data_IF_053525751544
#
_entry.id   IF_053525751544
#
_cell.length_a   1.000
_cell.length_b   1.000
_cell.length_c   1.000
_cell.angle_alpha   90.00
_cell.angle_beta   90.00
_cell.angle_gamma   90.00
#
_symmetry.space_group_name_H-M   'P 1'
#
loop_
_entity.id
_entity.type
_entity.pdbx_description
1 polymer ?
#
# COMPACT_ATOMS: atom_id res chain seq x y z
N UNK A 1 -13.80 -3.08 -17.23
CA UNK A 1 -15.21 -3.42 -16.31
C UNK A 1 -16.51 -2.21 -16.14
N UNK A 2 -16.21 -1.16 -14.92
CA UNK A 2 -16.98 -0.29 -14.50
C UNK A 2 -17.07 0.61 -16.05
N UNK A 3 -16.98 0.91 -16.80
CA UNK A 3 -16.78 2.08 -17.71
C UNK A 3 -18.03 1.14 -19.52
N UNK A 4 -17.15 0.35 -19.65
CA UNK A 4 -17.94 -0.92 -20.83
C UNK A 4 -18.91 -1.18 -20.06
N UNK A 5 -20.04 -0.57 -21.24
CA UNK A 5 -21.46 -0.63 -21.15
C UNK A 5 -22.48 -0.76 -19.71
N UNK A 6 -21.99 0.76 -19.38
CA UNK A 6 -22.33 0.87 -18.07
C UNK A 6 -21.71 -0.14 -16.79
N UNK A 7 -21.10 -0.86 -16.56
CA UNK A 7 -20.59 -1.60 -15.73
C UNK A 7 -21.22 -3.23 -15.84
N UNK A 8 -20.09 -3.51 -16.40
CA UNK A 8 -20.30 -5.30 -16.39
C UNK A 8 -19.21 -5.83 -15.35
N UNK A 9 -19.91 -7.16 -14.95
CA UNK A 9 -19.83 -8.35 -13.99
C UNK A 9 -18.64 -8.75 -14.29
N UNK A 10 -17.53 -8.45 -12.75
CA UNK A 10 -16.56 -9.20 -13.26
C UNK A 10 -15.93 -10.02 -12.02
N UNK A 11 -14.70 -10.93 -12.10
CA UNK A 11 -14.41 -11.93 -11.30
C UNK A 11 -12.82 -10.92 -11.24
N UNK A 12 -12.02 -10.64 -10.01
CA UNK A 12 -11.00 -10.46 -9.89
C UNK A 12 -9.75 -11.65 -9.85
N UNK A 13 -8.94 -11.78 -9.84
CA UNK A 13 -7.89 -12.30 -9.69
C UNK A 13 -6.77 -11.91 -9.92
N UNK A 14 -6.29 -11.43 -8.66
CA UNK A 14 -4.74 -10.72 -8.34
C UNK A 14 -3.52 -11.38 -8.63
N UNK A 15 -2.91 -11.56 -9.30
CA UNK A 15 -1.33 -12.20 -9.21
C UNK A 15 -0.19 -11.60 -8.64
N UNK A 16 -0.10 -10.73 -8.31
CA UNK A 16 0.68 -9.88 -7.46
C UNK A 16 0.64 -9.65 -5.43
N UNK A 17 1.13 -9.59 -5.11
CA UNK A 17 0.90 -9.38 -3.59
C UNK A 17 0.48 -8.34 -3.09
N UNK A 18 0.62 -7.36 -4.13
CA UNK A 18 -0.17 -5.91 -4.12
C UNK A 18 -1.22 -5.60 -4.32
N UNK A 19 -1.48 -6.70 -5.50
CA UNK A 19 -3.17 -6.60 -5.91
C UNK A 19 -3.80 -7.48 -4.82
N UNK A 20 -3.07 -8.19 -4.26
CA UNK A 20 -3.77 -9.54 -3.43
C UNK A 20 -4.32 -8.94 -1.97
N UNK A 21 -3.46 -7.88 -1.11
CA UNK A 21 -4.03 -7.39 -0.64
C UNK A 21 -4.38 -6.16 -0.56
N UNK A 22 -4.23 -5.25 -1.36
CA UNK A 22 -4.60 -4.13 -1.45
C UNK A 22 -5.93 -4.04 -2.84
N UNK A 23 -5.36 -3.78 -3.95
CA UNK A 23 -5.88 -3.17 -5.30
C UNK A 23 -6.99 -3.91 -5.60
N UNK A 24 -7.06 -5.30 -4.81
CA UNK A 24 -8.13 -6.00 -5.58
C UNK A 24 -9.62 -5.61 -4.58
N UNK A 25 -9.65 -5.00 -3.60
CA UNK A 25 -10.45 -5.17 -2.53
C UNK A 25 -10.79 -3.44 -2.60
N UNK A 26 -12.24 -3.51 -2.45
CA UNK A 26 -12.64 -2.12 -2.65
C UNK A 26 -13.17 -1.18 -3.68
N UNK A 27 -13.61 -2.08 -4.22
CA UNK A 27 -14.32 -1.53 -5.55
C UNK A 27 -13.49 0.00 -6.70
N UNK A 28 -12.39 -0.07 -6.27
CA UNK A 28 -11.78 1.28 -6.83
C UNK A 28 -11.10 1.29 -8.00
N UNK A 29 -11.60 1.47 -9.35
CA UNK A 29 -11.28 0.40 -10.19
C UNK A 29 -11.21 1.77 -11.61
N UNK A 30 -10.42 1.89 -12.32
CA UNK A 30 -9.45 2.95 -13.08
C UNK A 30 -8.62 2.66 -14.07
N UNK A 31 -8.50 3.63 -15.01
CA UNK A 31 -7.66 3.33 -15.78
C UNK A 31 -7.12 5.08 -16.31
N UNK A 32 -5.57 4.73 -16.81
CA UNK A 32 -4.70 5.54 -16.28
C UNK A 32 -4.57 7.00 -17.85
N UNK A 33 -4.41 8.18 -17.96
CA UNK A 33 -4.94 8.97 -19.01
C UNK A 33 -3.74 9.83 -19.17
N UNK A 34 -3.25 10.38 -20.24
CA UNK A 34 -2.50 10.54 -20.36
C UNK A 34 -2.12 12.21 -19.50
N UNK A 35 -2.86 12.73 -19.07
CA UNK A 35 -3.22 14.38 -18.07
C UNK A 35 -2.80 13.33 -16.61
N UNK A 36 -3.22 12.30 -16.51
CA UNK A 36 -3.24 11.71 -15.35
C UNK A 36 -3.37 10.01 -14.55
N UNK A 37 -3.01 9.78 -13.54
CA UNK A 37 -3.46 8.24 -13.01
C UNK A 37 -4.32 8.36 -12.30
N UNK A 38 -5.11 7.23 -12.75
CA UNK A 38 -6.30 6.72 -12.38
C UNK A 38 -7.72 7.98 -12.50
N UNK A 39 -7.91 8.41 -13.60
CA UNK A 39 -8.54 9.66 -14.12
C UNK A 39 -9.96 9.39 -14.41
N UNK A 40 -10.03 7.85 -14.83
CA UNK A 40 -11.51 7.72 -15.24
C UNK A 40 -11.29 6.39 -14.92
N UNK A 41 -12.74 6.05 -14.37
CA UNK A 41 -12.81 5.34 -13.38
C UNK A 41 -14.00 5.46 -12.31
N UNK A 42 -14.49 4.31 -11.98
CA UNK A 42 -15.38 3.80 -11.44
C UNK A 42 -15.87 3.28 -9.56
N UNK A 43 -16.33 3.61 -8.48
CA UNK A 43 -16.33 2.59 -7.58
C UNK A 43 -17.07 1.37 -8.07
N UNK A 44 -17.08 0.39 -8.58
CA UNK A 44 -17.42 -0.70 -9.07
C UNK A 44 -16.80 -2.39 -8.25
N UNK A 45 -17.70 -2.98 -7.35
CA UNK A 45 -17.02 -4.11 -7.21
C UNK A 45 -17.34 -5.18 -8.19
N UNK A 46 -16.13 -6.15 -7.31
CA UNK A 46 -15.89 -7.83 -8.65
C UNK A 46 -17.56 -7.95 -8.06
N UNK A 47 -17.88 -9.30 -8.45
CA UNK A 47 -18.54 -10.77 -7.86
C UNK A 47 -18.04 -11.43 -7.06
N UNK A 48 -16.58 -11.30 -7.40
CA UNK A 48 -15.64 -12.56 -6.19
C UNK A 48 -14.38 -11.90 -6.40
N UNK A 49 -13.34 -11.85 -5.49
CA UNK A 49 -12.09 -12.16 -6.19
C UNK A 49 -10.70 -13.54 -5.56
N UNK A 50 -10.58 -14.00 -6.36
CA UNK A 50 -9.88 -15.43 -6.25
C UNK A 50 -8.38 -15.03 -5.96
N UNK A 51 -7.91 -15.36 -4.82
CA UNK A 51 -6.32 -15.31 -4.82
C UNK A 51 -5.86 -17.02 -4.94
N UNK A 52 -4.96 -16.99 -5.47
CA UNK A 52 -4.08 -18.13 -5.81
C UNK A 52 -2.60 -17.46 -5.45
N UNK A 53 -2.21 -18.27 -4.11
CA UNK A 53 -0.66 -18.14 -3.75
C UNK A 53 0.54 -18.36 -4.55
N UNK A 54 0.12 -19.46 -5.70
CA UNK A 54 1.27 -19.91 -6.74
C UNK A 54 1.44 -18.66 -7.66
N UNK A 55 0.63 -17.74 -7.85
CA UNK A 55 1.02 -16.56 -8.96
C UNK A 55 2.21 -15.65 -8.08
N UNK A 56 2.66 -16.13 -6.58
CA UNK A 56 2.99 -15.33 -6.00
C UNK A 56 4.98 -16.15 -6.26
N UNK A 57 4.69 -17.61 -6.44
CA UNK A 57 6.42 -17.78 -6.82
C UNK A 57 6.72 -17.19 -7.56
N UNK A 58 6.45 -16.79 -9.03
CA UNK A 58 7.12 -16.63 -10.36
C UNK A 58 7.45 -14.49 -10.26
N UNK A 59 6.94 -14.08 -9.06
CA UNK A 59 6.87 -12.69 -8.80
C UNK A 59 8.41 -12.48 -8.17
N UNK A 60 8.78 -11.60 -8.98
CA UNK A 60 10.13 -11.11 -8.69
C UNK A 60 10.35 -10.58 -7.16
N UNK A 61 11.54 -10.68 -6.61
CA UNK A 61 11.60 -10.18 -4.99
C UNK A 61 10.94 -8.33 -4.65
N UNK A 62 11.68 -7.52 -5.80
CA UNK A 62 11.42 -6.32 -5.69
C UNK A 62 10.04 -6.50 -5.71
N UNK A 63 9.37 -6.42 -6.63
CA UNK A 63 7.80 -6.83 -6.70
C UNK A 63 6.92 -6.87 -4.83
N UNK A 64 7.54 -8.41 -4.83
CA UNK A 64 7.20 -8.88 -3.01
C UNK A 64 7.36 -7.89 -1.87
N UNK A 65 8.47 -7.23 -2.07
CA UNK A 65 8.54 -6.36 -1.42
C UNK A 65 7.82 -5.21 -1.35
N UNK A 66 7.54 -4.90 -2.42
CA UNK A 66 6.74 -3.91 -2.93
C UNK A 66 5.11 -4.25 -2.09
N UNK A 67 4.83 -4.73 -2.16
CA UNK A 67 3.80 -5.52 -1.97
C UNK A 67 3.27 -5.38 -0.17
N UNK A 68 4.63 -6.31 0.39
CA UNK A 68 4.70 -6.03 1.75
C UNK A 68 4.94 -4.71 2.74
N UNK A 69 5.42 -3.78 2.03
CA UNK A 69 4.71 -2.02 2.24
C UNK A 69 3.54 -2.05 2.67
N UNK A 70 3.05 -2.47 1.80
CA UNK A 70 1.34 -2.28 1.88
C UNK A 70 0.70 -3.28 3.06
N UNK A 71 1.43 -4.57 3.32
CA UNK A 71 0.85 -5.69 4.33
C UNK A 71 1.45 -4.69 6.08
N UNK A 72 2.62 -4.31 5.90
CA UNK A 72 3.29 -3.22 7.16
C UNK A 72 2.19 -2.58 7.81
N UNK A 73 1.73 -1.61 6.17
CA UNK A 73 0.87 -0.13 6.84
C UNK A 73 0.06 -0.53 7.53
N UNK A 74 -0.80 -1.79 7.07
CA UNK A 74 -2.30 -2.20 7.74
C UNK A 74 -1.65 -2.62 8.98
N UNK A 75 -0.65 -3.29 9.34
CA UNK A 75 -0.12 -3.32 10.85
C UNK A 75 -0.08 -2.36 11.56
N UNK A 76 0.34 -1.28 10.81
CA UNK A 76 0.70 0.21 11.70
C UNK A 76 -0.78 1.01 11.86
N UNK A 77 -1.46 0.66 11.28
CA UNK A 77 -2.35 1.94 11.19
C UNK A 77 -4.13 1.19 12.07
N UNK A 78 -4.29 -0.44 11.63
CA UNK A 78 -5.48 -0.97 12.55
C UNK A 78 -5.01 -2.06 13.08
N UNK A 79 -4.12 -2.87 13.54
CA UNK A 79 -3.53 -4.01 14.44
C UNK A 79 -2.59 -3.73 14.25
N UNK A 80 -2.34 -3.42 15.68
CA UNK A 80 -0.59 -4.13 16.34
C UNK A 80 -0.31 -4.97 16.78
N UNK A 81 -1.60 -6.12 16.92
CA UNK A 81 -1.23 -7.25 17.13
C UNK A 81 -0.39 -7.81 15.93
N UNK A 82 -1.13 -7.66 14.60
CA UNK A 82 -0.74 -8.17 13.18
C UNK A 82 1.06 -7.30 13.04
N UNK A 83 0.94 -5.95 13.41
CA UNK A 83 2.06 -5.87 13.45
C UNK A 83 3.44 -6.22 13.93
N UNK A 84 2.91 -6.67 15.58
CA UNK A 84 4.03 -7.79 16.60
C UNK A 84 4.31 -9.39 15.59
N UNK A 85 3.52 -9.55 15.33
CA UNK A 85 3.06 -10.85 14.48
C UNK A 85 4.29 -10.64 13.31
N UNK A 86 4.04 -9.84 11.90
CA UNK A 86 4.64 -8.58 10.94
C UNK A 86 6.08 -9.32 11.57
N UNK A 87 6.52 -8.50 12.24
CA UNK A 87 7.85 -8.56 13.33
C UNK A 87 8.67 -9.92 13.53
N UNK A 88 7.95 -10.50 13.69
CA UNK A 88 8.17 -12.62 13.90
C UNK A 88 8.05 -12.82 12.39
N UNK A 89 7.74 -12.56 11.41
CA UNK A 89 7.31 -13.77 10.55
C UNK A 89 7.85 -13.46 9.05
N UNK A 90 8.37 -12.24 8.78
CA UNK A 90 8.62 -11.23 8.09
C UNK A 90 9.42 -12.24 7.07
N UNK A 91 10.36 -12.95 7.47
CA UNK A 91 11.42 -13.86 7.02
C UNK A 91 10.57 -14.96 5.97
N UNK A 92 9.49 -15.66 7.24
CA UNK A 92 8.68 -16.48 6.72
C UNK A 92 8.14 -16.02 5.29
N UNK A 93 7.88 -15.06 5.24
CA UNK A 93 6.77 -14.29 4.08
C UNK A 93 7.95 -14.16 2.60
N UNK A 94 9.35 -13.48 3.22
CA UNK A 94 10.38 -13.41 1.98
C UNK A 94 10.41 -15.04 2.01
N UNK A 95 10.49 -16.15 2.30
CA UNK A 95 10.82 -17.19 2.06
C UNK A 95 9.42 -17.66 1.32
N UNK A 96 8.18 -16.92 0.88
CA UNK A 96 6.98 -17.37 0.62
C UNK A 96 6.34 -18.77 1.30
N UNK A 97 6.57 -18.48 2.81
CA UNK A 97 5.81 -19.73 3.22
C UNK A 97 4.40 -19.66 3.24
N UNK A 98 4.00 -20.86 2.73
CA UNK A 98 2.45 -21.02 1.96
C UNK A 98 1.61 -20.59 3.07
N UNK A 99 1.55 -21.40 4.56
CA UNK A 99 0.87 -20.94 5.40
C UNK A 99 1.04 -19.23 6.44
N UNK A 100 2.21 -18.84 6.51
CA UNK A 100 2.49 -17.41 6.46
C UNK A 100 1.96 -16.27 5.40
N UNK A 101 1.90 -16.77 4.73
CA UNK A 101 1.43 -15.65 3.30
C UNK A 101 -0.09 -15.78 3.27
N UNK A 102 -0.80 -17.24 3.35
CA UNK A 102 -2.17 -17.19 3.49
C UNK A 102 -2.77 -16.58 4.77
N UNK A 103 -2.48 -16.59 5.88
CA UNK A 103 -2.71 -15.99 6.81
C UNK A 103 -2.57 -14.22 6.73
N UNK A 104 -1.44 -13.86 6.14
CA UNK A 104 -0.98 -12.28 5.93
C UNK A 104 -1.71 -11.85 5.24
N UNK A 105 -2.18 -12.36 4.07
CA UNK A 105 -3.24 -11.93 2.91
C UNK A 105 -4.64 -12.11 3.35
N UNK A 106 -5.19 -12.92 3.92
CA UNK A 106 -6.49 -13.24 4.76
C UNK A 106 -6.65 -11.69 5.85
N UNK A 107 -5.92 -11.73 6.55
CA UNK A 107 -5.45 -10.85 7.71
C UNK A 107 -5.48 -9.25 6.74
N UNK A 108 -4.53 -8.92 5.57
CA UNK A 108 -5.16 -7.55 5.18
C UNK A 108 -6.43 -7.51 4.71
N UNK A 109 -7.18 -8.68 3.59
CA UNK A 109 -8.67 -8.17 3.26
C UNK A 109 -9.16 -7.97 3.90
N UNK A 110 -9.37 -9.06 5.47
CA UNK A 110 -10.07 -8.75 6.75
C UNK A 110 -10.24 -6.65 6.82
N UNK A 111 -8.89 -6.84 7.28
CA UNK A 111 -8.56 -5.30 7.77
C UNK A 111 -8.90 -4.64 6.86
N UNK A 112 -9.00 -4.50 5.96
CA UNK A 112 -9.28 -3.58 4.39
C UNK A 112 -10.85 -3.58 3.98
N UNK A 113 -11.54 -4.71 4.44
CA UNK A 113 -12.84 -4.85 3.92
C UNK A 113 -13.71 -4.09 5.62
N UNK A 114 -13.11 -4.61 6.19
CA UNK A 114 -13.38 -3.58 7.62
C UNK A 114 -13.68 -2.32 7.10
N UNK A 115 -12.39 -1.32 7.02
CA UNK A 115 -12.94 0.03 6.44
C UNK A 115 -13.16 0.36 5.58
N UNK A 116 -13.31 -0.26 4.89
CA UNK A 116 -14.32 0.03 3.25
C UNK A 116 -15.48 0.08 3.59
N UNK A 117 -16.32 -1.68 4.29
CA UNK A 117 -17.61 -1.51 5.28
C UNK A 117 -18.00 0.08 5.27
N UNK A 118 -17.10 0.43 6.13
CA UNK A 118 -17.58 1.79 7.24
C UNK A 118 -17.34 2.88 6.50
N UNK A 119 -16.77 2.70 5.21
CA UNK A 119 -16.37 4.02 4.13
C UNK A 119 -16.08 3.93 2.70
N UNK A 120 -17.03 3.20 1.88
CA UNK A 120 -16.98 2.93 0.84
C UNK A 120 -16.18 4.22 -0.37
N UNK A 121 -16.86 5.50 -0.23
CA UNK A 121 -16.30 6.06 -0.80
C UNK A 121 -14.90 7.25 -0.19
N UNK A 122 -14.24 6.44 0.98
CA UNK A 122 -12.69 7.51 1.11
C UNK A 122 -13.47 9.23 1.55
N UNK A 123 -14.51 9.41 2.17
CA UNK A 123 -15.07 10.15 3.12
C UNK A 123 -14.45 10.79 4.44
N UNK A 124 -13.98 9.92 4.76
CA UNK A 124 -13.49 9.92 6.50
C UNK A 124 -12.54 8.56 6.46
N UNK A 125 -12.78 7.29 7.58
CA UNK A 125 -12.49 6.67 7.91
C UNK A 125 -11.18 5.39 6.93
N UNK A 126 -11.47 5.71 5.62
CA UNK A 126 -10.88 5.39 4.86
C UNK A 126 -9.61 6.01 4.43
N UNK A 127 -9.44 7.12 4.84
CA UNK A 127 -8.03 8.16 4.13
C UNK A 127 -6.86 7.85 5.23
N UNK A 128 -7.49 6.06 6.16
CA UNK A 128 -5.93 5.78 7.08
C UNK A 128 -4.99 5.07 6.10
N UNK A 129 -6.12 4.51 5.20
CA UNK A 129 -5.06 3.83 4.31
C UNK A 129 -4.13 4.57 3.52
N UNK A 130 -4.52 5.94 3.66
CA UNK A 130 -3.03 6.59 3.05
C UNK A 130 -2.13 7.04 3.71
N UNK A 131 -1.80 6.22 4.82
CA UNK A 131 -0.20 6.51 5.68
C UNK A 131 0.49 6.27 4.65
N UNK A 132 1.65 7.04 4.58
CA UNK A 132 2.52 7.41 3.59
C UNK A 132 2.64 8.08 2.13
N UNK A 133 0.99 7.78 1.60
CA UNK A 133 0.89 8.27 0.01
C UNK A 133 1.37 9.47 -0.35
N UNK A 134 0.85 10.73 0.81
CA UNK A 134 1.44 11.93 0.31
C UNK A 134 2.73 11.92 -0.22
N UNK A 135 3.61 11.65 0.59
CA UNK A 135 5.04 11.73 0.37
C UNK A 135 5.23 10.22 -0.59
N UNK A 136 4.74 9.47 -0.93
CA UNK A 136 4.98 8.08 -1.52
C UNK A 136 4.46 8.56 -3.36
N UNK A 137 3.22 9.43 -3.00
CA UNK A 137 3.05 9.85 -4.46
C UNK A 137 4.05 11.25 -4.83
N UNK A 138 4.89 11.80 -4.00
CA UNK A 138 5.25 12.77 -4.45
C UNK A 138 6.85 12.07 -5.17
N UNK A 139 7.20 10.87 -4.45
CA UNK A 139 8.13 10.33 -4.87
C UNK A 139 8.19 9.75 -6.24
N UNK A 140 7.20 8.93 -6.50
CA UNK A 140 6.39 8.57 -7.84
C UNK A 140 6.77 9.17 -8.81
N UNK A 141 6.66 10.64 -8.43
CA UNK A 141 5.71 11.89 -9.56
C UNK A 141 7.37 12.21 -10.01
N UNK A 142 8.47 12.69 -8.66
CA UNK A 142 9.41 13.25 -9.49
C UNK A 142 10.52 12.42 -10.06
N UNK A 143 10.41 11.22 -9.59
CA UNK A 143 11.69 10.15 -9.94
C UNK A 143 11.04 9.53 -11.69
N UNK A 144 9.90 9.92 -11.50
CA UNK A 144 9.17 9.40 -13.07
C UNK A 144 8.59 8.16 -12.51
N UNK A 145 7.78 7.68 -12.95
CA UNK A 145 6.78 6.36 -12.64
C UNK A 145 7.29 5.35 -13.48
N UNK A 146 7.64 4.62 -12.47
CA UNK A 146 8.19 2.60 -12.74
C UNK A 146 9.37 2.60 -12.08
N UNK A 147 10.26 3.89 -12.02
CA UNK A 147 11.63 3.97 -11.67
C UNK A 147 11.58 3.67 -9.88
N UNK A 148 10.65 4.21 -9.19
CA UNK A 148 10.33 3.35 -7.44
C UNK A 148 8.35 2.53 -7.83
N UNK A 149 8.96 1.66 -7.35
CA UNK A 149 7.46 0.91 -7.04
C UNK A 149 6.45 1.46 -6.46
N UNK A 150 5.64 1.07 -6.71
CA UNK A 150 4.68 1.73 -5.39
C UNK A 150 5.26 1.72 -3.71
N UNK A 151 5.01 0.32 -3.56
CA UNK A 151 5.50 0.23 -2.39
C UNK A 151 6.91 0.52 -1.65
N UNK A 152 7.75 0.55 -2.54
CA UNK A 152 8.86 1.38 -2.44
C UNK A 152 8.76 2.98 -1.32
N UNK A 153 8.02 3.74 -2.82
CA UNK A 153 7.69 5.13 -2.16
C UNK A 153 7.04 4.84 -1.30
N UNK A 154 5.85 4.56 -0.43
CA UNK A 154 5.32 4.55 0.53
C UNK A 154 6.16 3.53 1.37
N UNK A 155 6.48 3.16 1.31
CA UNK A 155 7.56 2.83 2.52
C UNK A 155 8.43 3.35 3.13
N UNK A 156 9.18 4.51 2.41
CA UNK A 156 9.94 5.74 2.49
C UNK A 156 8.90 6.81 2.89
N UNK A 157 8.02 7.01 2.75
CA UNK A 157 6.62 7.78 2.79
C UNK A 157 6.23 7.73 4.35
N UNK A 158 5.76 5.84 4.86
CA UNK A 158 5.77 5.79 5.88
C UNK A 158 6.81 6.33 7.36
N UNK A 159 7.93 6.38 6.87
CA UNK A 159 9.13 6.48 7.31
C UNK A 159 8.86 8.20 7.74
N UNK A 160 8.34 8.69 6.65
CA UNK A 160 8.66 10.35 6.73
C UNK A 160 7.37 10.67 7.61
N UNK A 161 6.46 9.84 7.43
CA UNK A 161 5.24 10.08 8.01
C UNK A 161 5.44 9.58 9.74
N UNK A 162 5.41 8.96 9.83
CA UNK A 162 6.00 8.49 11.65
C UNK A 162 6.95 9.12 11.96
N UNK A 163 8.22 10.05 11.65
CA UNK A 163 9.27 11.14 12.02
C UNK A 163 8.04 12.35 11.80
N UNK A 164 7.30 12.33 11.81
CA UNK A 164 6.46 13.63 12.20
C UNK A 164 5.21 13.73 12.54
N UNK A 165 5.17 12.66 13.04
CA UNK A 165 4.14 12.39 14.04
C UNK A 165 4.94 12.09 15.12
N UNK A 166 6.29 11.76 15.18
CA UNK A 166 6.97 11.52 16.46
C UNK A 166 7.15 13.38 16.67
N UNK A 167 8.07 14.16 16.14
CA UNK A 167 7.81 15.10 16.27
C UNK A 167 7.12 15.89 16.43
N UNK A 168 5.51 15.80 16.51
CA UNK A 168 4.21 16.66 17.06
C UNK A 168 3.87 16.09 17.75
N UNK A 169 4.37 14.62 18.55
CA UNK A 169 4.19 14.19 20.42
C UNK A 169 3.51 13.66 20.05
N UNK A 170 3.01 13.25 18.88
CA UNK A 170 1.73 12.03 18.61
C UNK A 170 2.03 10.63 18.15
N UNK A 171 3.25 10.41 18.20
CA UNK A 171 4.03 8.84 17.93
C UNK A 171 5.42 8.86 18.56
N UNK A 172 5.50 7.48 19.20
CA UNK A 172 6.54 7.45 20.11
C UNK A 172 8.12 6.90 18.89
N UNK A 173 8.97 7.48 19.58
CA UNK A 173 10.04 7.23 19.09
C UNK A 173 10.52 5.84 18.46
N UNK A 174 10.10 5.28 19.56
CA UNK A 174 10.47 3.27 19.73
C UNK A 174 9.53 2.39 18.45
N UNK A 175 8.18 3.30 18.43
CA UNK A 175 7.61 2.41 16.98
C UNK A 175 7.83 3.09 16.10
N UNK A 176 8.90 4.64 15.74
CA UNK A 176 9.29 4.39 14.72
C UNK A 176 10.58 3.73 14.15
N UNK A 177 11.29 3.10 15.33
CA UNK A 177 11.95 2.38 14.93
C UNK A 177 11.78 1.05 14.59
N UNK A 178 11.02 0.57 14.88
CA UNK A 178 10.32 -0.83 14.80
C UNK A 178 9.65 -0.62 13.74
N UNK A 179 9.39 0.38 12.87
CA UNK A 179 8.65 0.19 11.78
C UNK A 179 9.76 0.21 10.58
N UNK A 180 10.80 1.43 10.85
CA UNK A 180 11.94 1.19 10.19
C UNK A 180 12.52 0.25 9.90
N UNK A 181 12.75 -0.69 11.05
CA UNK A 181 14.08 -1.97 10.80
C UNK A 181 13.09 -3.48 10.95
N UNK A 182 11.16 -3.39 10.43
CA UNK A 182 10.39 -4.18 10.13
C UNK A 182 10.49 -3.76 8.70
N UNK A 183 10.69 -2.58 7.77
CA UNK A 183 10.45 -2.13 6.39
C UNK A 183 12.28 -2.75 5.89
N UNK A 184 13.15 -2.59 6.62
CA UNK A 184 14.24 -2.89 5.95
C UNK A 184 14.73 -4.06 6.04
N UNK A 185 14.02 -5.07 6.94
CA UNK A 185 13.94 -6.47 7.41
C UNK A 185 13.36 -7.04 5.71
N UNK A 186 12.24 -6.41 5.20
CA UNK A 186 11.29 -6.24 4.14
C UNK A 186 12.31 -5.88 2.91
N UNK A 187 13.36 -5.67 3.02
CA UNK A 187 13.93 -5.07 1.45
C UNK A 187 13.71 -3.73 1.33
N UNK A 188 12.95 -3.10 1.95
CA UNK A 188 12.46 -1.77 1.42
C UNK A 188 12.99 -0.94 2.01
N UNK A 189 12.97 0.52 0.94
CA UNK A 189 13.85 1.90 1.26
C UNK A 189 13.28 2.35 2.47
N UNK A 190 13.63 3.20 3.51
CA UNK A 190 13.23 3.91 4.82
C UNK A 190 13.99 5.30 4.46
N UNK A 191 14.18 5.87 3.31
CA UNK A 191 14.51 7.05 2.93
C UNK A 191 14.11 7.42 1.79
N UNK A 192 13.35 8.83 1.09
CA UNK A 192 13.42 9.21 -0.25
C UNK A 192 14.63 9.16 -0.71
N UNK A 193 14.22 9.30 -2.29
CA UNK A 193 15.48 9.68 -3.30
C UNK A 193 16.41 10.95 -2.44
N UNK A 194 18.12 10.08 -3.13
CA UNK A 194 18.87 11.35 -2.76
C UNK A 194 19.08 12.25 -3.34
N UNK A 195 18.52 12.21 -4.55
CA UNK A 195 18.19 13.39 -5.71
C UNK A 195 17.37 14.52 -5.27
N UNK A 196 16.35 13.86 -4.84
CA UNK A 196 15.06 14.82 -4.21
C UNK A 196 15.32 15.60 -2.89
N UNK A 197 15.32 16.62 -3.14
CA UNK A 197 15.45 17.82 -2.34
C UNK A 197 13.95 17.85 -1.45
N UNK A 198 14.25 18.68 -0.04
CA UNK A 198 12.99 18.56 0.56
C UNK A 198 11.73 19.90 0.01
N UNK A 199 12.46 20.71 -0.91
CA UNK A 199 11.40 21.50 -1.27
C UNK A 199 10.85 20.95 -2.85
N UNK A 200 11.08 20.08 -3.16
CA UNK A 200 10.57 19.24 -4.51
C UNK A 200 9.67 18.54 -3.80
N UNK A 201 9.07 17.84 -2.94
CA UNK A 201 8.12 17.34 -2.52
C UNK A 201 6.79 18.40 -2.12
N UNK A 202 7.16 19.38 -1.92
CA UNK A 202 5.94 20.57 -1.77
C UNK A 202 4.92 21.09 -2.98
N UNK A 203 5.20 21.05 -4.34
CA UNK A 203 4.50 20.99 -5.08
C UNK A 203 3.83 19.76 -5.22
N UNK A 204 4.33 18.59 -4.97
CA UNK A 204 3.86 17.16 -5.58
C UNK A 204 2.59 17.10 -4.16
N UNK A 205 3.21 17.21 -3.01
CA UNK A 205 1.82 17.56 -2.01
C UNK A 205 0.73 17.88 -2.39
N UNK A 206 1.06 19.33 -2.06
CA UNK A 206 0.14 20.48 -2.68
C UNK A 206 -0.87 19.62 -3.95
N UNK A 207 -0.57 19.28 -4.84
CA UNK A 207 -1.62 18.56 -5.56
C UNK A 207 -1.91 17.40 -5.68
N UNK A 208 -1.55 16.53 -4.44
CA UNK A 208 -2.29 15.45 -3.97
C UNK A 208 -3.65 15.53 -3.81
N UNK A 209 -4.54 14.37 -4.52
CA UNK A 209 -5.81 14.37 -4.39
C UNK A 209 -6.75 14.17 -2.96
N UNK A 210 -5.64 13.72 -2.19
CA UNK A 210 -5.57 13.49 -0.82
C UNK A 210 -5.40 14.00 0.26
N UNK A 211 -4.79 15.31 0.19
CA UNK A 211 -4.63 16.36 0.90
C UNK A 211 -6.42 17.19 1.18
#
# INVERSE_FOLDING_TARGET
>A
AASYQRGVRFIQVPTTLLSQVDSAVGGKTAVNHPLGKNMIGAFWQPVSVVVDLNCLKTLPKRELASGLAEVIKYGVILDGAFFSWLENNIDALLALDEKAMAYCIRRCCELKAEVVAADERETGLRALLNLGHTFGHAIEAEMGYGNWLHGEAVAAGMVMAAHTSERLGQFRAQDTQRLIDLLKRAGLPVRGPQEMSAQAYLPHMMRDKKV
#
